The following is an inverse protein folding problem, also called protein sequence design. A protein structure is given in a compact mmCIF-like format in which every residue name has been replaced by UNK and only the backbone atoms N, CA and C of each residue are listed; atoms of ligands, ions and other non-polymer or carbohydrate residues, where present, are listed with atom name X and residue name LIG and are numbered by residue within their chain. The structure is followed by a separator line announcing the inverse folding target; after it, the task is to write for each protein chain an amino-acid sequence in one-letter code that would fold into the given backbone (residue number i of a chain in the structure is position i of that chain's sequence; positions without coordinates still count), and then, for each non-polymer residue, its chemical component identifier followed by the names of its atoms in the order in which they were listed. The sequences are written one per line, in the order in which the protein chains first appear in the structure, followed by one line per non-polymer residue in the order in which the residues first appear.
data_IF_571167805806
#
_entry.id   IF_571167805806
#
_cell.length_a   1.000
_cell.length_b   1.000
_cell.length_c   1.000
_cell.angle_alpha   90.00
_cell.angle_beta   90.00
_cell.angle_gamma   90.00
#
_symmetry.space_group_name_H-M   'P 1'
#
loop_
_entity.id
_entity.type
_entity.pdbx_description
1 polymer ?
#
# COMPACT_ATOMS: atom_id res chain seq x y z
N UNK A 1 -18.11 24.24 0.51
CA UNK A 1 -16.97 23.59 0.87
C UNK A 1 -17.24 22.18 1.41
N UNK A 2 -17.60 21.24 1.23
CA UNK A 2 -17.74 19.86 1.52
C UNK A 2 -16.85 19.37 2.78
N UNK A 3 -16.97 19.67 4.14
CA UNK A 3 -16.23 18.68 4.82
C UNK A 3 -16.46 17.35 5.16
N UNK A 4 -16.00 16.68 4.20
CA UNK A 4 -16.40 15.47 3.45
C UNK A 4 -16.13 14.69 5.17
N UNK A 5 -16.83 14.32 5.68
CA UNK A 5 -17.23 12.91 6.81
C UNK A 5 -16.93 11.80 6.67
N UNK A 6 -15.24 11.45 6.58
CA UNK A 6 -14.91 10.31 5.78
C UNK A 6 -15.34 9.57 6.93
N UNK A 7 -15.82 8.27 6.99
CA UNK A 7 -15.97 7.40 8.63
C UNK A 7 -14.16 6.98 9.15
N UNK A 8 -14.77 7.06 10.20
CA UNK A 8 -13.27 6.53 10.97
C UNK A 8 -12.37 5.58 10.59
N UNK A 9 -13.16 4.85 10.28
CA UNK A 9 -12.54 3.13 9.58
C UNK A 9 -11.49 3.66 8.14
N UNK A 10 -11.53 4.41 7.16
CA UNK A 10 -11.48 5.26 6.31
C UNK A 10 -10.56 5.82 6.67
N UNK A 11 -10.60 6.97 8.01
CA UNK A 11 -9.25 7.25 8.21
C UNK A 11 -8.09 6.72 8.49
N UNK A 12 -8.61 5.74 9.64
CA UNK A 12 -7.51 4.66 9.32
C UNK A 12 -6.79 3.99 8.44
N UNK A 13 -7.28 3.04 7.34
CA UNK A 13 -6.92 3.11 6.35
C UNK A 13 -5.93 3.72 5.56
N UNK A 14 -6.50 5.25 5.54
CA UNK A 14 -5.65 6.01 5.10
C UNK A 14 -4.04 6.59 5.68
N UNK A 15 -4.34 6.18 7.16
CA UNK A 15 -3.40 6.64 8.14
C UNK A 15 -2.29 5.50 7.98
N UNK A 16 -2.76 4.07 8.07
CA UNK A 16 -1.85 3.27 7.51
C UNK A 16 -0.97 2.75 5.90
N UNK A 17 -1.94 3.45 4.94
CA UNK A 17 -1.42 3.40 3.76
C UNK A 17 -0.08 4.98 3.73
N UNK A 18 -0.41 5.84 4.22
CA UNK A 18 0.62 6.66 3.98
C UNK A 18 1.69 6.63 4.92
N UNK A 19 1.76 5.58 6.01
CA UNK A 19 3.07 4.69 6.53
C UNK A 19 3.70 3.62 5.83
N UNK A 20 2.92 2.90 5.39
CA UNK A 20 3.57 2.11 3.93
C UNK A 20 4.47 2.45 3.28
N UNK A 21 3.87 4.16 2.41
CA UNK A 21 4.20 4.83 1.46
C UNK A 21 5.56 5.62 1.55
N UNK A 22 5.58 5.98 3.27
CA UNK A 22 6.85 6.23 3.80
C UNK A 22 8.08 5.56 3.97
N UNK A 23 7.22 4.27 4.50
CA UNK A 23 8.36 3.07 4.67
C UNK A 23 8.98 2.33 3.46
N UNK A 24 8.40 2.04 2.80
CA UNK A 24 9.05 1.79 1.37
C UNK A 24 9.85 2.76 0.60
N UNK A 25 9.87 4.08 0.71
CA UNK A 25 10.57 5.03 0.72
C UNK A 25 11.72 4.70 0.99
N UNK A 26 11.71 4.62 2.36
CA UNK A 26 13.24 4.25 3.23
C UNK A 26 13.70 3.16 3.19
N UNK A 27 12.88 1.94 3.36
CA UNK A 27 13.60 0.21 2.89
C UNK A 27 13.40 -0.25 1.98
N UNK A 28 12.99 0.03 0.69
CA UNK A 28 12.02 0.03 -0.89
C UNK A 28 11.10 -1.07 -0.65
N UNK A 29 11.84 -1.93 -1.88
CA UNK A 29 10.39 -2.83 -1.98
C UNK A 29 10.22 -4.00 -0.79
N UNK A 30 11.87 -4.67 -0.22
CA UNK A 30 11.88 -6.15 0.43
C UNK A 30 11.58 -5.85 1.69
N UNK A 31 11.68 -4.87 2.30
CA UNK A 31 12.41 -4.77 3.58
C UNK A 31 10.67 -3.82 4.35
N UNK A 32 11.03 -3.82 5.70
CA UNK A 32 10.09 -3.06 6.67
C UNK A 32 8.34 -3.51 7.00
N UNK A 33 7.90 -2.64 7.06
CA UNK A 33 6.22 -3.16 7.92
C UNK A 33 5.13 -3.66 6.82
N UNK A 34 4.56 -4.21 6.96
CA UNK A 34 3.65 -4.71 6.32
C UNK A 34 3.40 -6.05 5.80
N UNK A 35 4.23 -6.77 5.64
CA UNK A 35 4.62 -7.63 5.28
C UNK A 35 4.89 -7.93 3.81
N UNK A 36 6.18 -7.32 3.03
CA UNK A 36 6.31 -7.20 1.74
C UNK A 36 6.66 -8.62 1.43
N UNK A 37 5.50 -8.41 0.25
CA UNK A 37 5.44 -10.16 -0.93
C UNK A 37 5.54 -9.77 -1.84
N UNK A 38 6.65 -10.10 -2.22
CA UNK A 38 6.81 -10.27 -4.04
C UNK A 38 6.15 -11.31 -4.80
N UNK A 39 5.13 -10.16 -5.56
CA UNK A 39 4.42 -10.56 -6.92
C UNK A 39 4.73 -11.31 -8.13
N UNK A 40 4.15 -12.61 -8.63
CA UNK A 40 4.50 -13.26 -9.62
C UNK A 40 3.55 -13.68 -10.79
N UNK A 41 4.25 -14.30 -11.77
CA UNK A 41 3.51 -14.16 -13.19
C UNK A 41 3.52 -12.51 -13.92
N UNK A 42 1.49 -12.66 -14.40
CA UNK A 42 1.92 -10.84 -15.18
C UNK A 42 2.27 -9.61 -13.62
N UNK A 43 2.53 -9.81 -12.43
CA UNK A 43 2.84 -8.59 -11.45
C UNK A 43 4.26 -9.10 -11.19
N UNK A 44 5.06 -9.95 -11.66
CA UNK A 44 6.34 -10.32 -11.59
C UNK A 44 7.20 -8.83 -11.28
N UNK A 45 7.94 -8.52 -10.32
CA UNK A 45 8.85 -7.62 -9.73
C UNK A 45 7.61 -6.05 -9.37
N UNK A 46 6.62 -6.50 -9.23
CA UNK A 46 5.62 -5.95 -8.08
C UNK A 46 6.16 -6.52 -7.17
N UNK A 47 5.60 -5.53 -5.72
CA UNK A 47 5.11 -6.14 -4.16
C UNK A 47 3.87 -5.32 -3.71
N UNK A 48 3.60 -6.33 -2.53
CA UNK A 48 2.38 -6.47 -2.18
C UNK A 48 2.59 -6.20 -0.37
N UNK A 49 1.87 -5.21 0.31
CA UNK A 49 1.51 -5.29 1.89
C UNK A 49 0.22 -5.00 2.16
N UNK A 50 0.24 -5.22 3.65
CA UNK A 50 -1.07 -5.61 4.31
C UNK A 50 -1.13 -4.16 4.80
N UNK A 51 -2.47 -3.25 4.33
CA UNK A 51 -2.95 -1.85 4.64
C UNK A 51 -3.30 -3.13 5.90
N UNK A 52 -4.40 -4.04 6.02
CA UNK A 52 -5.14 -4.39 7.45
C UNK A 52 -5.22 -5.97 7.01
N UNK A 53 -5.90 -6.51 7.26
CA UNK A 53 -6.06 -7.92 7.16
C UNK A 53 -6.81 -8.37 6.04
N UNK A 54 -7.22 -7.31 5.32
CA UNK A 54 -8.43 -8.07 4.04
C UNK A 54 -7.47 -6.57 2.77
N UNK A 55 -6.70 -5.61 2.98
CA UNK A 55 -6.93 -4.57 2.27
C UNK A 55 -4.75 -4.88 1.97
N UNK A 56 -4.89 -4.56 0.26
CA UNK A 56 -3.46 -4.38 0.31
C UNK A 56 -2.95 -3.53 -0.37
N UNK A 57 -1.78 -2.77 -0.34
CA UNK A 57 -1.61 -2.11 -1.32
C UNK A 57 -0.48 -2.49 -2.30
N UNK A 58 -0.52 -2.97 -3.90
CA UNK A 58 0.13 -3.36 -4.58
C UNK A 58 0.94 -2.24 -5.40
N UNK A 59 2.34 -2.21 -5.09
CA UNK A 59 3.43 -1.05 -5.59
C UNK A 59 4.56 -1.81 -6.42
N UNK A 60 5.80 -0.97 -6.39
CA UNK A 60 6.97 -1.15 -7.00
C UNK A 60 7.73 0.04 -6.88
N UNK A 61 8.81 0.17 -6.28
CA UNK A 61 10.02 0.99 -5.52
C UNK A 61 10.93 1.28 -6.66
N UNK A 62 11.42 1.86 -6.87
CA UNK A 62 12.76 2.54 -7.43
C UNK A 62 13.29 3.58 -6.59
N UNK A 63 14.79 4.10 -6.54
CA UNK A 63 15.72 4.82 -6.31
C UNK A 63 14.75 6.56 -6.21
N UNK A 64 14.14 6.42 -7.24
CA UNK A 64 13.50 8.10 -7.34
C UNK A 64 11.86 7.83 -7.16
N UNK A 65 11.38 6.80 -7.12
CA UNK A 65 9.41 6.84 -7.07
C UNK A 65 9.32 5.45 -6.00
N UNK A 66 7.75 5.71 -5.95
CA UNK A 66 7.08 4.59 -5.10
C UNK A 66 5.89 4.54 -6.33
N UNK A 67 5.23 3.51 -7.12
CA UNK A 67 4.48 3.50 -7.95
C UNK A 67 3.26 2.51 -7.32
N UNK A 68 2.49 3.03 -7.35
CA UNK A 68 1.36 2.05 -6.89
C UNK A 68 0.12 1.54 -7.76
N UNK A 69 -0.75 0.58 -7.93
CA UNK A 69 -1.84 0.49 -8.99
C UNK A 69 -2.53 0.20 -8.42
N UNK A 70 -2.75 -0.28 -6.94
CA UNK A 70 -3.83 -0.81 -6.07
C UNK A 70 -3.72 -0.45 -4.66
N UNK A 71 -4.60 -0.17 -4.44
CA UNK A 71 -4.79 -0.09 -2.46
C UNK A 71 -6.47 -0.07 -2.06
N UNK A 72 -6.52 -1.47 -1.78
CA UNK A 72 -7.68 -1.55 -1.81
C UNK A 72 -8.14 -3.29 -1.05
N UNK A 73 -8.94 -3.67 -1.07
CA UNK A 73 -9.72 -5.17 -1.50
C UNK A 73 -10.13 -5.28 -2.66
N UNK A 74 -10.42 -6.40 -3.21
CA UNK A 74 -11.41 -6.50 -4.26
C UNK A 74 -12.70 -6.45 -3.73
N UNK A 75 -13.24 -5.38 -4.25
CA UNK A 75 -15.04 -5.45 -3.58
C UNK A 75 -15.48 -5.71 -4.33
N UNK A 76 -16.55 -7.02 -4.85
CA UNK A 76 -17.16 -7.63 -5.35
C UNK A 76 -18.22 -6.49 -6.21
#
# INVERSE_FOLDING_TARGET
MTVDNEPAQDRAMLRKLNRLIEDIRRHGNAEGIGKPEPLRQNLSGWWSRRIDHEHRIVYRADDSSVIAIACGGHYE
#
